data_IF_849184184938
#
_entry.id   IF_849184184938
#
_cell.length_a   1.000
_cell.length_b   1.000
_cell.length_c   1.000
_cell.angle_alpha   90.00
_cell.angle_beta   90.00
_cell.angle_gamma   90.00
#
_symmetry.space_group_name_H-M   'P 1'
#
loop_
_entity.id
_entity.type
_entity.pdbx_description
1 polymer ?
#
# COMPACT_ATOMS: atom_id res chain seq x y z
N UNK A 1 4.99 25.92 -26.92
CA UNK A 1 5.60 25.10 -27.73
C UNK A 1 4.97 24.03 -27.43
N UNK A 2 4.32 23.51 -27.93
CA UNK A 2 3.29 21.96 -28.29
C UNK A 2 4.70 20.72 -28.04
N UNK A 3 5.25 19.96 -27.01
CA UNK A 3 6.00 19.18 -27.07
C UNK A 3 5.12 17.83 -27.66
N UNK A 4 4.98 17.90 -29.14
CA UNK A 4 3.72 16.93 -29.40
C UNK A 4 4.94 15.18 -29.37
N UNK A 5 4.95 14.80 -28.32
CA UNK A 5 5.36 13.55 -28.23
C UNK A 5 4.76 12.17 -28.31
N UNK A 6 4.31 12.50 -29.63
CA UNK A 6 4.08 11.03 -30.28
C UNK A 6 5.04 9.72 -30.17
N UNK A 7 4.74 9.43 -29.36
CA UNK A 7 5.50 8.58 -28.60
C UNK A 7 4.44 7.37 -30.04
N UNK A 8 5.50 6.57 -30.87
CA UNK A 8 5.18 5.55 -31.62
C UNK A 8 5.36 4.58 -30.62
N UNK A 9 4.14 4.17 -30.42
CA UNK A 9 3.76 2.31 -29.48
C UNK A 9 4.86 1.45 -30.14
N UNK A 10 5.56 0.89 -29.18
CA UNK A 10 6.41 0.18 -29.53
C UNK A 10 5.68 -1.13 -29.42
N UNK A 11 5.18 -2.25 -30.55
CA UNK A 11 4.54 -3.68 -30.17
C UNK A 11 5.40 -4.06 -30.60
N UNK A 12 6.26 -4.96 -29.37
CA UNK A 12 6.87 -5.94 -28.80
C UNK A 12 5.63 -7.06 -29.03
N UNK A 13 6.30 -8.21 -29.90
CA UNK A 13 5.76 -9.71 -29.45
C UNK A 13 6.30 -10.07 -28.10
N UNK A 14 5.38 -9.94 -26.90
CA UNK A 14 5.82 -10.84 -25.69
C UNK A 14 5.66 -11.92 -25.31
N UNK A 15 6.49 -12.35 -25.03
CA UNK A 15 6.18 -13.65 -24.62
C UNK A 15 5.47 -14.67 -24.05
N UNK A 16 4.26 -15.85 -23.53
CA UNK A 16 3.47 -15.31 -22.95
C UNK A 16 4.05 -15.46 -21.50
N UNK A 17 2.97 -14.59 -20.55
CA UNK A 17 4.03 -14.64 -19.71
C UNK A 17 3.62 -15.47 -18.38
N UNK A 18 4.77 -15.95 -18.36
CA UNK A 18 4.78 -17.00 -17.04
C UNK A 18 5.00 -16.28 -15.75
N UNK A 19 3.96 -16.00 -14.70
CA UNK A 19 4.03 -16.02 -13.62
C UNK A 19 4.88 -16.68 -12.83
N UNK A 20 5.49 -16.42 -11.85
CA UNK A 20 6.13 -16.70 -11.12
C UNK A 20 5.95 -16.19 -9.33
N UNK A 21 6.19 -16.76 -8.55
CA UNK A 21 6.19 -16.23 -7.36
C UNK A 21 7.81 -16.67 -6.14
N UNK A 22 7.64 -15.89 -5.43
CA UNK A 22 9.45 -16.19 -4.42
C UNK A 22 8.71 -16.94 -3.38
N UNK A 23 7.85 -16.77 -3.27
CA UNK A 23 7.43 -18.23 -2.02
C UNK A 23 5.71 -19.03 -2.97
N UNK A 24 5.99 -20.39 -2.83
CA UNK A 24 5.05 -21.33 -3.27
C UNK A 24 3.56 -20.87 -2.24
N UNK A 25 2.60 -21.55 -2.93
CA UNK A 25 1.11 -21.36 -2.26
C UNK A 25 1.01 -22.06 -1.11
N UNK A 26 1.85 -23.44 -1.08
CA UNK A 26 1.74 -24.34 -0.09
C UNK A 26 2.29 -23.69 1.25
N UNK A 27 3.85 -23.30 0.63
CA UNK A 27 4.61 -22.25 1.77
C UNK A 27 4.01 -21.26 2.79
N UNK A 28 3.30 -20.84 1.65
CA UNK A 28 2.90 -19.38 2.15
C UNK A 28 1.56 -19.38 2.77
N UNK A 29 1.02 -20.34 2.63
CA UNK A 29 -0.26 -21.21 3.86
C UNK A 29 0.10 -21.17 5.17
N UNK A 30 1.31 -22.09 5.14
CA UNK A 30 1.92 -22.71 6.34
C UNK A 30 2.83 -21.23 6.94
N UNK A 31 3.01 -20.49 6.56
CA UNK A 31 3.97 -19.12 7.26
C UNK A 31 2.19 -18.23 8.06
N UNK A 32 1.48 -18.08 7.09
CA UNK A 32 0.07 -17.49 7.29
C UNK A 32 -0.89 -18.36 8.72
N UNK A 33 -0.40 -19.72 8.46
CA UNK A 33 -1.29 -20.41 9.70
C UNK A 33 -0.29 -19.93 10.80
N UNK A 34 1.41 -20.25 11.31
CA UNK A 34 1.64 -20.34 11.95
C UNK A 34 1.51 -18.74 12.45
N UNK A 35 2.02 -17.77 11.58
CA UNK A 35 1.50 -16.58 12.38
C UNK A 35 0.02 -16.15 12.88
N UNK A 36 -0.98 -16.78 12.61
CA UNK A 36 -2.26 -16.62 13.14
C UNK A 36 -2.22 -17.45 14.20
N UNK A 37 -1.49 -18.71 14.50
CA UNK A 37 -1.34 -19.45 15.58
C UNK A 37 -0.20 -18.29 16.36
N UNK A 38 0.84 -17.42 16.42
CA UNK A 38 1.24 -16.36 17.37
C UNK A 38 0.22 -15.21 17.90
N UNK A 39 -1.01 -14.68 16.98
CA UNK A 39 -1.76 -14.33 17.18
C UNK A 39 -2.54 -14.72 18.30
N UNK A 40 -2.38 -15.88 18.21
CA UNK A 40 -4.25 -16.16 19.18
C UNK A 40 -2.83 -16.83 20.30
N UNK A 41 -1.68 -16.97 20.59
CA UNK A 41 -0.68 -17.12 21.48
C UNK A 41 -0.57 -15.41 22.25
N UNK A 42 -1.49 -14.68 21.93
CA UNK A 42 -1.69 -12.89 22.16
C UNK A 42 -0.26 -12.54 21.88
N UNK A 43 0.59 -12.76 20.88
CA UNK A 43 1.66 -12.17 20.69
C UNK A 43 1.63 -11.24 19.87
N UNK A 44 0.62 -10.80 19.01
CA UNK A 44 -0.26 -10.09 18.30
C UNK A 44 -1.02 -9.26 17.89
N UNK A 45 -1.89 -8.86 17.39
CA UNK A 45 -3.23 -8.54 16.89
C UNK A 45 -3.31 -9.13 15.32
N UNK A 46 -2.02 -8.38 14.93
CA UNK A 46 -2.31 -8.00 13.47
C UNK A 46 -0.40 -8.52 12.86
N UNK A 47 -0.24 -9.22 11.56
CA UNK A 47 0.46 -8.90 11.03
C UNK A 47 0.33 -9.14 9.69
N UNK A 48 1.35 -8.87 8.86
CA UNK A 48 1.87 -8.57 7.02
C UNK A 48 2.32 -9.23 6.84
N UNK A 49 2.20 -10.28 6.66
CA UNK A 49 3.07 -11.29 5.62
C UNK A 49 2.68 -10.54 3.73
N UNK A 50 4.01 -10.65 3.13
CA UNK A 50 3.53 -10.73 2.08
C UNK A 50 4.33 -11.69 1.01
N UNK A 51 4.32 -11.42 -0.42
CA UNK A 51 4.52 -12.57 -1.28
C UNK A 51 5.57 -11.66 -3.06
N UNK A 52 6.41 -11.79 -3.29
CA UNK A 52 6.60 -11.02 -4.66
C UNK A 52 6.22 -12.23 -5.50
N UNK A 53 5.36 -11.43 -7.02
CA UNK A 53 4.97 -12.04 -7.84
C UNK A 53 5.89 -11.03 -9.04
N UNK A 54 6.36 -12.01 -9.83
CA UNK A 54 7.63 -11.46 -10.76
C UNK A 54 7.04 -12.36 -12.81
N UNK A 55 7.44 -11.69 -12.98
CA UNK A 55 7.38 -12.31 -14.61
C UNK A 55 8.88 -11.42 -15.48
N UNK A 56 9.62 -12.48 -16.28
CA UNK A 56 10.46 -11.94 -17.23
C UNK A 56 9.95 -11.25 -18.34
N UNK A 57 10.71 -10.08 -18.75
CA UNK A 57 10.09 -9.53 -20.18
C UNK A 57 11.68 -9.15 -20.76
N UNK A 58 11.50 -8.54 -21.92
CA UNK A 58 12.82 -8.87 -22.92
C UNK A 58 12.75 -7.08 -23.57
N UNK A 59 12.41 -6.23 -22.68
CA UNK A 59 12.02 -4.87 -22.74
C UNK A 59 13.82 -4.10 -22.79
N UNK A 60 14.46 -4.93 -22.92
CA UNK A 60 16.19 -4.93 -22.85
C UNK A 60 16.90 -3.19 -23.54
N UNK A 61 16.29 -3.33 -24.92
CA UNK A 61 16.66 -2.00 -25.60
C UNK A 61 15.66 -1.00 -26.04
N UNK A 62 15.04 -1.03 -25.25
CA UNK A 62 13.40 -0.26 -24.82
C UNK A 62 12.65 -0.12 -23.51
N UNK A 63 13.64 -0.31 -22.30
CA UNK A 63 12.96 -0.31 -21.11
C UNK A 63 12.14 0.98 -20.39
N UNK A 64 13.09 1.62 -20.74
CA UNK A 64 12.28 3.30 -20.74
C UNK A 64 11.37 3.38 -20.84
N UNK A 65 11.00 3.21 -22.71
CA UNK A 65 9.46 3.95 -23.19
C UNK A 65 8.71 2.91 -22.74
N UNK A 66 8.91 1.07 -22.69
CA UNK A 66 7.91 0.40 -22.35
C UNK A 66 7.78 -0.12 -20.66
N UNK A 67 8.37 0.78 -20.01
CA UNK A 67 7.87 0.76 -18.69
C UNK A 67 6.87 2.32 -18.01
N UNK A 68 7.00 3.44 -19.37
CA UNK A 68 6.41 4.59 -19.23
C UNK A 68 5.22 4.45 -20.31
N UNK A 69 5.03 2.82 -20.85
CA UNK A 69 3.60 2.81 -21.45
C UNK A 69 2.95 1.66 -20.37
N UNK A 70 3.65 0.74 -19.60
CA UNK A 70 3.22 0.79 -18.73
C UNK A 70 2.34 1.26 -17.73
N UNK A 71 3.12 2.30 -17.50
CA UNK A 71 2.32 3.27 -16.32
C UNK A 71 1.62 4.10 -17.04
N UNK A 72 1.29 4.22 -18.04
CA UNK A 72 0.31 4.99 -18.97
C UNK A 72 -1.37 3.96 -18.98
N UNK A 73 -0.92 2.91 -19.23
CA UNK A 73 -2.13 2.00 -18.95
C UNK A 73 -2.48 1.72 -17.98
N UNK A 74 -1.56 1.41 -16.50
CA UNK A 74 -2.09 1.55 -15.13
C UNK A 74 -2.67 2.89 -14.72
N UNK A 75 -2.30 4.18 -15.45
CA UNK A 75 -2.87 4.97 -15.07
C UNK A 75 -4.54 5.00 -15.67
N UNK A 76 -4.62 4.23 -16.82
CA UNK A 76 -6.23 4.32 -17.15
C UNK A 76 -7.09 2.85 -16.80
N UNK A 77 -6.56 1.88 -16.11
CA UNK A 77 -7.03 0.68 -16.17
C UNK A 77 -7.45 0.66 -14.41
N UNK A 78 -6.39 1.33 -13.70
CA UNK A 78 -6.28 1.59 -12.47
C UNK A 78 -6.30 2.60 -11.59
N UNK A 79 -6.55 3.99 -11.88
CA UNK A 79 -6.23 5.01 -11.77
C UNK A 79 -6.51 5.08 -9.69
N UNK A 80 -5.62 5.85 -9.00
CA UNK A 80 -5.55 5.67 -7.72
C UNK A 80 -4.73 7.29 -6.96
N UNK A 81 -5.44 7.55 -6.03
CA UNK A 81 -4.46 8.94 -5.56
C UNK A 81 -3.48 9.50 -5.82
N UNK A 82 -2.86 8.31 -5.65
CA UNK A 82 -1.19 7.90 -5.68
C UNK A 82 -0.44 7.40 -7.06
N UNK A 83 -0.19 7.99 -8.01
CA UNK A 83 0.58 7.63 -9.30
C UNK A 83 2.08 8.37 -9.71
N UNK A 84 2.93 7.27 -9.19
CA UNK A 84 3.74 7.46 -10.07
C UNK A 84 4.78 6.39 -11.07
N UNK A 85 5.92 7.12 -11.33
CA UNK A 85 6.48 7.00 -12.34
C UNK A 85 8.35 7.60 -11.83
N UNK A 86 9.10 6.40 -11.51
CA UNK A 86 10.47 7.12 -10.87
C UNK A 86 11.56 5.95 -12.15
N UNK A 87 12.27 6.50 -13.17
CA UNK A 87 12.87 6.03 -14.29
C UNK A 87 14.79 6.34 -13.88
N UNK A 88 15.09 7.09 -12.40
CA UNK A 88 16.20 7.72 -12.30
C UNK A 88 17.46 6.47 -12.47
N UNK A 89 17.17 5.25 -11.95
CA UNK A 89 18.10 4.30 -12.00
C UNK A 89 16.94 2.68 -11.81
N UNK A 90 18.20 1.60 -12.16
CA UNK A 90 17.08 0.71 -12.36
C UNK A 90 17.24 0.09 -10.60
N UNK A 91 15.95 -0.59 -10.03
CA UNK A 91 14.79 -0.99 -11.06
C UNK A 91 14.03 0.80 -11.40
N UNK A 92 13.21 0.49 -12.10
CA UNK A 92 11.95 1.82 -12.68
C UNK A 92 11.15 1.25 -11.58
N UNK A 93 10.44 2.69 -10.94
CA UNK A 93 9.75 2.29 -9.96
C UNK A 93 8.53 2.68 -10.34
N UNK A 94 7.05 1.98 -10.77
CA UNK A 94 5.90 2.43 -11.28
C UNK A 94 4.74 1.74 -10.32
N UNK A 95 3.98 2.87 -9.93
CA UNK A 95 3.24 2.56 -8.63
C UNK A 95 1.54 3.70 -9.29
N UNK A 96 0.39 3.03 -8.00
CA UNK A 96 -0.84 3.17 -8.73
C UNK A 96 -1.29 3.12 -7.02
N UNK A 97 -0.60 3.78 -6.02
CA UNK A 97 -1.31 3.51 -5.07
C UNK A 97 -2.51 4.60 -4.07
N UNK A 98 -3.44 3.20 -3.28
CA UNK A 98 -4.33 3.71 -2.78
C UNK A 98 -4.11 4.89 -1.25
N UNK A 99 -3.13 4.58 -0.95
CA UNK A 99 -2.85 5.24 0.32
C UNK A 99 -2.02 5.96 0.64
N UNK A 100 -2.11 7.18 1.68
CA UNK A 100 -1.50 8.28 2.03
C UNK A 100 -0.89 7.48 3.29
N UNK A 101 1.04 7.59 3.31
CA UNK A 101 1.94 7.37 4.16
C UNK A 101 2.04 8.39 5.21
N UNK A 102 2.26 9.60 4.89
CA UNK A 102 2.15 10.38 5.96
C UNK A 102 2.52 11.61 5.08
N UNK A 103 1.38 13.21 5.21
CA UNK A 103 1.92 14.46 4.85
C UNK A 103 1.97 15.47 5.59
N UNK A 104 2.89 16.21 5.57
CA UNK A 104 3.50 17.34 6.12
C UNK A 104 3.07 18.92 5.31
N UNK A 105 1.93 19.79 5.97
CA UNK A 105 1.63 20.75 5.46
C UNK A 105 1.54 21.95 6.65
N UNK A 106 2.12 23.15 6.05
CA UNK A 106 2.55 24.20 7.23
C UNK A 106 2.47 23.39 8.81
N UNK A 107 3.42 22.61 8.99
CA UNK A 107 3.79 22.26 10.58
C UNK A 107 2.67 21.65 10.84
N UNK A 108 1.62 21.18 10.17
CA UNK A 108 1.17 19.97 10.86
C UNK A 108 1.16 18.84 9.58
N UNK A 109 1.33 17.66 10.67
CA UNK A 109 1.34 16.21 10.35
C UNK A 109 0.39 15.16 10.08
N UNK A 110 -0.09 14.53 9.38
CA UNK A 110 -1.28 14.28 8.92
C UNK A 110 -1.20 12.58 8.43
N UNK A 111 -2.09 11.90 9.06
CA UNK A 111 -2.20 10.78 8.46
C UNK A 111 -3.61 9.90 8.13
N UNK A 112 -3.62 9.66 7.15
CA UNK A 112 -5.43 8.91 6.83
C UNK A 112 -5.33 7.06 6.49
N UNK A 113 -5.19 6.79 7.92
CA UNK A 113 -5.80 5.32 8.27
C UNK A 113 -7.38 5.05 7.00
N UNK A 114 -7.29 3.74 6.20
CA UNK A 114 -8.03 3.53 5.87
C UNK A 114 -8.42 2.23 5.62
N UNK A 115 -9.69 1.53 5.86
CA UNK A 115 -9.85 0.38 5.73
C UNK A 115 -11.55 0.11 5.74
N UNK A 116 -11.77 -1.37 5.90
CA UNK A 116 -13.27 -1.21 5.15
C UNK A 116 -13.30 -1.18 3.83
N UNK A 117 -14.05 -2.24 3.07
CA UNK A 117 -13.98 -1.74 1.69
C UNK A 117 -15.51 -2.47 1.16
N UNK A 118 -16.32 -1.43 0.81
CA UNK A 118 -17.74 -2.10 -0.15
C UNK A 118 -17.61 -1.47 -1.26
N UNK A 119 -18.39 -2.32 -2.48
CA UNK A 119 -18.80 -1.94 -3.33
C UNK A 119 -19.76 -0.83 -3.78
N UNK A 120 -19.64 -0.02 -4.96
CA UNK A 120 -20.51 1.63 -4.78
C UNK A 120 -21.44 0.44 -5.70
N UNK A 121 -22.88 1.51 -4.89
CA UNK A 121 -24.08 0.57 -5.42
C UNK A 121 -24.27 1.31 -7.22
N UNK A 122 -25.50 0.35 -7.63
CA UNK A 122 -25.86 0.65 -8.95
C UNK A 122 -26.52 2.24 -8.51
N UNK A 123 -27.19 2.44 -7.69
CA UNK A 123 -27.91 4.30 -7.82
C UNK A 123 -27.75 4.63 -6.02
N UNK A 124 -27.94 5.81 -5.79
CA UNK A 124 -27.83 6.42 -4.30
C UNK A 124 -27.95 6.05 -3.44
N UNK A 125 -29.20 4.84 -3.53
CA UNK A 125 -30.08 4.37 -2.04
C UNK A 125 -29.43 3.12 -2.12
N UNK A 126 -28.69 2.20 -2.49
CA UNK A 126 -27.51 1.53 -2.89
C UNK A 126 -26.61 1.65 -2.45
N UNK A 127 -26.02 2.70 -2.74
CA UNK A 127 -24.78 3.44 -1.83
C UNK A 127 -25.14 3.57 -0.15
N UNK A 128 -26.28 4.33 0.00
CA UNK A 128 -26.18 4.57 1.39
C UNK A 128 -26.83 3.00 2.46
N UNK A 129 -27.10 2.10 1.46
CA UNK A 129 -26.85 0.91 2.44
C UNK A 129 -26.13 0.03 2.00
N UNK A 130 -24.97 -0.08 1.40
CA UNK A 130 -24.41 -0.66 1.76
C UNK A 130 -22.77 0.16 2.45
N UNK A 131 -22.87 1.24 2.40
CA UNK A 131 -22.33 2.54 3.61
C UNK A 131 -22.67 2.01 5.09
N UNK A 132 -24.09 2.34 5.05
CA UNK A 132 -24.32 1.68 6.49
C UNK A 132 -24.29 0.24 6.57
N UNK A 133 -24.50 -0.75 5.55
CA UNK A 133 -23.90 -2.23 6.23
C UNK A 133 -22.25 -2.30 6.78
N UNK A 134 -21.65 -1.63 6.05
CA UNK A 134 -20.38 -1.19 6.11
C UNK A 134 -19.80 -0.85 7.73
N UNK A 135 -20.33 0.40 7.86
CA UNK A 135 -20.29 0.93 8.86
C UNK A 135 -21.29 0.09 10.27
N UNK A 136 -21.76 -0.65 10.20
CA UNK A 136 -22.40 -2.10 11.20
C UNK A 136 -21.35 -3.11 11.48
N UNK A 137 -20.97 -3.38 10.57
CA UNK A 137 -19.68 -4.77 10.48
C UNK A 137 -18.76 -4.50 11.65
N UNK A 138 -19.09 -5.25 12.55
CA UNK A 138 -18.08 -5.00 13.51
C UNK A 138 -16.49 -5.27 13.78
N UNK A 139 -16.52 -5.97 12.58
CA UNK A 139 -14.59 -6.87 12.31
C UNK A 139 -14.21 -5.33 11.39
N UNK A 140 -14.71 -4.93 10.56
CA UNK A 140 -14.41 -4.10 9.58
C UNK A 140 -14.05 -2.93 10.93
N UNK A 141 -15.21 -2.68 11.42
CA UNK A 141 -14.94 -1.28 12.70
C UNK A 141 -13.72 -1.44 13.40
N UNK A 142 -13.61 -2.85 13.82
CA UNK A 142 -12.56 -2.98 15.01
C UNK A 142 -11.20 -3.03 14.20
N UNK A 143 -10.89 -3.18 12.89
CA UNK A 143 -9.95 -3.23 12.08
C UNK A 143 -9.66 -2.27 12.12
N UNK A 144 -10.55 -0.78 11.52
CA UNK A 144 -10.19 0.40 11.47
C UNK A 144 -9.73 1.26 12.90
N UNK A 145 -10.45 0.68 13.74
CA UNK A 145 -10.17 0.97 15.08
C UNK A 145 -8.86 0.95 15.54
N UNK A 146 -8.52 -0.19 15.32
CA UNK A 146 -6.87 -0.66 15.37
C UNK A 146 -6.05 0.25 14.38
N UNK A 147 -6.09 0.70 13.49
CA UNK A 147 -5.49 1.17 12.47
C UNK A 147 -5.40 2.82 12.87
N UNK A 148 -6.55 3.26 13.30
CA UNK A 148 -6.44 4.93 13.97
C UNK A 148 -5.73 4.74 15.00
N UNK A 149 -5.44 3.81 15.90
CA UNK A 149 -4.81 4.00 16.79
C UNK A 149 -3.30 4.01 16.59
N UNK A 150 -2.63 2.96 15.81
CA UNK A 150 -1.84 3.23 15.56
C UNK A 150 -1.21 4.39 14.75
N UNK A 151 -2.24 4.68 13.71
CA UNK A 151 -1.77 5.91 13.31
C UNK A 151 -1.58 6.93 14.24
N UNK A 152 -2.60 7.13 15.12
CA UNK A 152 -2.57 8.02 16.48
C UNK A 152 -0.73 7.82 17.39
N UNK A 153 -0.40 6.62 17.46
CA UNK A 153 0.57 6.36 18.04
C UNK A 153 1.82 6.81 17.33
N UNK A 154 1.50 6.75 15.62
CA UNK A 154 2.65 7.11 14.91
C UNK A 154 2.51 8.58 15.22
N UNK A 155 1.66 9.50 14.77
CA UNK A 155 1.75 11.22 15.35
C UNK A 155 2.11 11.68 16.14
N UNK A 156 1.74 10.91 17.16
CA UNK A 156 1.93 11.09 19.13
C UNK A 156 3.76 11.21 18.74
N UNK A 157 4.30 10.75 18.20
CA UNK A 157 6.20 10.39 18.11
C UNK A 157 6.61 11.70 17.97
N UNK A 158 6.19 12.03 16.81
CA UNK A 158 6.68 13.27 16.06
C UNK A 158 5.64 14.98 16.30
N UNK A 159 4.80 14.35 16.94
CA UNK A 159 3.90 16.04 17.15
C UNK A 159 4.58 16.57 18.48
N UNK A 160 4.25 18.10 18.63
CA UNK A 160 4.11 18.13 20.17
C UNK A 160 2.65 17.69 21.29
N UNK A 161 3.66 17.39 22.08
CA UNK A 161 2.78 16.87 23.56
C UNK A 161 1.17 17.46 22.84
N UNK A 162 0.08 17.05 23.54
CA UNK A 162 -0.91 17.28 23.61
C UNK A 162 -1.80 17.64 22.20
N UNK A 163 -0.88 17.94 21.16
CA UNK A 163 -1.34 18.79 19.72
C UNK A 163 -2.45 17.07 18.69
N UNK A 164 -1.83 16.13 19.19
CA UNK A 164 -2.26 14.91 18.35
C UNK A 164 -3.76 14.70 18.68
N UNK A 165 -4.61 14.63 17.83
CA UNK A 165 -6.38 14.57 17.45
C UNK A 165 -6.93 13.49 16.41
N UNK A 166 -8.05 13.07 16.39
CA UNK A 166 -8.72 12.89 15.43
C UNK A 166 -9.48 13.06 14.78
N UNK A 167 -9.37 13.85 13.90
CA UNK A 167 -10.21 15.06 13.07
C UNK A 167 -11.59 14.22 12.12
N UNK A 168 -11.37 13.57 11.67
CA UNK A 168 -12.31 12.75 11.15
C UNK A 168 -12.23 11.41 11.82
N UNK A 169 -13.58 10.46 12.17
CA UNK A 169 -13.50 9.25 12.60
C UNK A 169 -14.39 8.26 11.46
N UNK A 170 -13.84 7.35 10.94
CA UNK A 170 -14.60 6.28 10.21
C UNK A 170 -15.59 6.99 9.37
N UNK A 171 -15.07 7.86 8.53
CA UNK A 171 -16.35 8.94 7.36
C UNK A 171 -16.05 7.40 6.65
N UNK A 172 -17.16 7.87 5.80
CA UNK A 172 -17.34 6.68 4.36
C UNK A 172 -16.87 8.00 3.16
N UNK A 173 -15.54 7.38 2.34
CA UNK A 173 -15.00 8.30 1.22
C UNK A 173 -15.93 7.45 0.06
N UNK A 174 -15.82 8.14 -1.05
CA UNK A 174 -16.70 6.87 -2.13
C UNK A 174 -15.89 7.39 -3.14
N UNK A 175 -15.49 6.31 -3.93
CA UNK A 175 -14.45 6.53 -4.92
C UNK A 175 -15.07 5.64 -6.24
N UNK A 176 -15.21 5.77 -7.03
CA UNK A 176 -15.31 6.01 -8.59
C UNK A 176 -16.00 3.98 -8.98
N UNK A 177 -15.24 2.81 -7.68
CA UNK A 177 -15.87 1.87 -7.88
C UNK A 177 -16.20 1.54 -6.45
N UNK A 178 -15.62 1.71 -5.15
CA UNK A 178 -15.54 1.93 -3.95
C UNK A 178 -15.81 2.45 -3.29
N UNK A 179 -16.47 2.10 -1.75
CA UNK A 179 -16.53 2.83 -0.67
C UNK A 179 -15.65 2.69 0.74
N UNK A 180 -14.71 3.25 1.10
CA UNK A 180 -13.90 2.97 2.29
C UNK A 180 -14.46 3.92 3.52
N UNK A 181 -14.07 3.31 4.49
CA UNK A 181 -13.78 3.96 5.64
C UNK A 181 -12.52 4.41 5.86
N UNK A 182 -12.61 5.70 6.28
CA UNK A 182 -11.76 6.55 6.32
C UNK A 182 -11.24 7.53 7.60
N UNK A 183 -10.04 7.05 8.20
CA UNK A 183 -9.99 8.53 9.26
C UNK A 183 -8.80 9.57 9.32
N UNK A 184 -8.97 10.63 10.06
CA UNK A 184 -7.58 11.43 9.71
C UNK A 184 -7.56 11.42 11.13
N UNK A 185 -6.25 11.21 11.22
CA UNK A 185 -4.77 11.73 12.49
C UNK A 185 -4.41 13.22 12.06
N UNK A 186 -4.18 13.94 12.88
CA UNK A 186 -3.44 15.21 12.79
C UNK A 186 -2.55 15.98 14.28
N UNK A 187 -1.29 16.22 13.91
CA UNK A 187 -0.65 16.76 14.99
C UNK A 187 0.02 17.48 14.70
N UNK A 188 0.58 18.47 15.66
CA UNK A 188 1.21 19.69 15.04
C UNK A 188 2.87 19.37 15.19
N UNK A 189 3.71 19.17 14.19
CA UNK A 189 5.02 19.22 13.59
C UNK A 189 5.86 19.39 14.93
N UNK A 190 6.93 18.41 16.06
CA UNK A 190 7.75 19.48 16.86
C UNK A 190 8.57 19.90 15.74
N UNK A 191 9.44 20.91 16.65
CA UNK A 191 10.31 21.46 16.58
C UNK A 191 11.84 20.66 15.82
N UNK A 192 12.05 21.17 15.06
CA UNK A 192 13.65 21.13 14.49
C UNK A 192 13.77 19.57 14.36
N UNK A 193 12.72 19.05 13.68
CA UNK A 193 12.45 17.67 12.83
C UNK A 193 12.83 17.79 11.63
N UNK A 194 14.18 17.53 10.72
CA UNK A 194 13.71 17.43 9.60
C UNK A 194 12.85 16.74 8.54
N UNK A 195 12.27 17.03 7.29
CA UNK A 195 11.29 15.99 6.62
C UNK A 195 12.09 14.54 6.49
N UNK A 196 13.65 14.09 6.52
CA UNK A 196 13.72 12.80 6.35
C UNK A 196 13.51 12.25 8.20
N UNK A 197 13.60 13.03 8.99
CA UNK A 197 13.61 11.74 10.47
C UNK A 197 12.06 12.35 10.42
N UNK A 198 10.74 12.75 10.03
CA UNK A 198 9.88 12.40 9.78
C UNK A 198 9.14 11.25 9.36
N UNK A 199 9.77 11.22 8.13
CA UNK A 199 10.13 9.73 7.47
C UNK A 199 10.89 8.69 7.94
N UNK A 200 11.52 8.72 8.39
CA UNK A 200 12.28 7.40 9.16
C UNK A 200 11.56 6.95 10.78
N UNK A 201 10.90 7.84 11.37
CA UNK A 201 10.29 7.86 12.54
C UNK A 201 8.73 6.90 11.88
N UNK A 202 8.35 7.29 10.83
CA UNK A 202 7.13 6.88 11.09
C UNK A 202 7.03 4.86 10.07
N UNK A 203 8.19 5.12 9.54
CA UNK A 203 8.43 4.01 8.54
C UNK A 203 9.34 2.37 9.41
N UNK A 204 8.82 1.27 9.14
CA UNK A 204 7.10 1.14 8.27
C UNK A 204 5.67 1.44 8.93
N UNK A 205 5.04 1.83 8.56
CA UNK A 205 3.62 1.96 8.60
C UNK A 205 3.02 0.65 9.12
N UNK A 206 2.04 0.43 10.43
CA UNK A 206 1.21 -0.21 11.13
C UNK A 206 0.40 -1.06 9.58
N UNK A 207 -0.07 -0.41 8.80
CA UNK A 207 -0.98 -1.03 7.96
C UNK A 207 -0.47 -2.03 7.03
N UNK A 208 0.48 -2.02 6.73
CA UNK A 208 1.51 -2.78 6.51
C UNK A 208 2.65 -4.23 6.77
N UNK A 209 2.70 -3.49 8.53
CA UNK A 209 3.70 -4.10 9.21
C UNK A 209 2.84 -4.92 10.32
N UNK A 210 1.79 -4.21 10.96
CA UNK A 210 0.79 -4.87 11.64
C UNK A 210 1.24 -4.25 13.06
N UNK A 211 0.25 -4.82 14.05
CA UNK A 211 -0.01 -4.41 15.44
C UNK A 211 0.42 -5.38 16.92
N UNK A 212 1.29 -5.61 17.79
CA UNK A 212 1.86 -4.58 17.94
C UNK A 212 3.14 -4.16 16.91
N UNK A 213 3.38 -2.79 16.35
CA UNK A 213 4.62 -3.02 15.10
C UNK A 213 5.79 -3.79 14.98
N UNK A 214 6.85 -3.14 16.35
CA UNK A 214 8.09 -3.81 16.39
C UNK A 214 8.26 -5.35 16.51
N UNK A 215 6.95 -5.93 17.20
CA UNK A 215 6.65 -7.46 17.42
C UNK A 215 6.09 -8.13 15.73
N UNK A 216 5.36 -7.42 14.99
CA UNK A 216 5.21 -7.94 14.00
C UNK A 216 6.27 -7.91 12.71
N UNK A 217 7.05 -7.12 12.57
CA UNK A 217 8.15 -6.70 12.00
C UNK A 217 9.48 -7.96 12.38
N UNK A 218 9.14 -8.28 13.76
CA UNK A 218 10.20 -9.14 14.11
C UNK A 218 9.77 -10.54 13.63
N UNK A 219 8.43 -10.77 13.59
CA UNK A 219 7.83 -12.15 13.16
C UNK A 219 7.98 -12.40 11.62
N UNK A 220 7.48 -11.30 11.15
CA UNK A 220 7.48 -11.00 9.49
C UNK A 220 8.90 -11.38 9.21
N UNK A 221 10.51 -10.77 9.60
CA UNK A 221 11.59 -11.14 9.58
C UNK A 221 12.01 -12.71 9.86
N UNK A 222 11.36 -13.33 10.94
CA UNK A 222 11.75 -14.59 11.29
C UNK A 222 10.85 -15.37 10.38
N UNK A 223 9.95 -15.22 9.77
CA UNK A 223 8.73 -16.18 8.90
C UNK A 223 9.48 -16.57 7.77
N UNK A 224 10.58 -15.45 6.95
CA UNK A 224 11.13 -15.76 5.69
C UNK A 224 12.07 -14.60 5.46
N UNK A 225 13.23 -15.02 4.57
CA UNK A 225 14.74 -14.23 4.96
C UNK A 225 14.65 -13.32 3.88
N UNK A 226 14.00 -12.79 2.87
CA UNK A 226 14.18 -12.25 2.04
C UNK A 226 13.47 -10.34 2.71
N UNK A 227 14.31 -9.27 1.33
CA UNK A 227 13.73 -8.30 1.70
C UNK A 227 13.06 -7.51 1.30
N UNK A 228 12.18 -6.71 1.52
CA UNK A 228 10.58 -6.00 1.12
C UNK A 228 11.18 -4.99 0.02
N UNK A 229 12.63 -4.48 -0.25
CA UNK A 229 12.73 -3.66 -1.08
C UNK A 229 12.00 -1.67 -0.37
N UNK A 230 11.88 -1.64 -1.43
CA UNK A 230 10.67 -0.67 -1.28
C UNK A 230 9.11 -1.00 -0.77
N UNK A 231 8.59 -2.18 -1.20
CA UNK A 231 7.39 -2.34 -0.34
C UNK A 231 7.50 -2.29 0.89
N UNK A 232 6.18 -1.52 1.24
CA UNK A 232 5.79 -1.03 2.83
C UNK A 232 6.73 -0.14 2.72
N UNK A 233 7.34 0.78 2.05
CA UNK A 233 8.13 1.99 2.66
C UNK A 233 7.45 2.87 1.84
N UNK A 234 7.87 4.45 1.47
CA UNK A 234 7.12 5.70 0.69
C UNK A 234 7.55 5.68 -0.20
N UNK A 235 6.96 6.62 -0.99
CA UNK A 235 6.89 7.51 -2.89
C UNK A 235 6.62 8.42 -2.19
N UNK A 236 7.43 9.52 -2.65
CA UNK A 236 6.50 11.32 -2.68
C UNK A 236 7.90 12.17 -2.94
N UNK A 237 7.44 13.36 -2.15
CA UNK A 237 7.91 14.35 -2.44
C UNK A 237 7.78 15.47 -1.48
N UNK A 238 9.28 16.41 -1.33
CA UNK A 238 9.56 16.98 -0.30
C UNK A 238 9.75 18.21 -0.90
N UNK A 239 8.85 19.47 -0.42
CA UNK A 239 9.19 21.09 -0.94
C UNK A 239 10.80 21.64 -0.19
N UNK A 240 11.33 23.03 -0.61
CA UNK A 240 11.51 23.40 -0.36
C UNK A 240 11.16 23.97 0.68
N UNK A 241 9.84 24.04 1.20
CA UNK A 241 9.46 24.99 2.89
C UNK A 241 8.95 23.59 3.31
N UNK A 242 9.66 22.66 3.48
CA UNK A 242 9.41 21.31 4.38
C UNK A 242 8.29 20.59 3.88
N UNK A 243 7.04 21.23 3.58
CA UNK A 243 5.80 20.13 3.03
C UNK A 243 6.56 19.03 2.25
N UNK A 244 5.52 17.90 2.89
CA UNK A 244 6.02 16.99 1.95
C UNK A 244 4.78 15.91 2.07
N UNK A 245 4.47 15.16 0.92
CA UNK A 245 3.41 14.12 0.51
C UNK A 245 3.80 13.08 -0.25
N UNK A 246 4.16 11.89 0.96
CA UNK A 246 4.44 10.76 0.93
C UNK A 246 3.15 9.45 0.78
N UNK A 247 2.85 8.49 -0.63
CA UNK A 247 2.30 7.72 -1.01
C UNK A 247 3.14 6.23 -0.01
N UNK A 248 2.19 5.61 0.87
CA UNK A 248 2.89 3.93 0.84
C UNK A 248 2.93 3.59 -0.36
N UNK A 249 4.04 2.85 -0.56
CA UNK A 249 4.77 1.77 -1.06
C UNK A 249 3.88 0.71 -1.61
N UNK A 250 2.83 0.82 -2.20
CA UNK A 250 2.04 -0.51 -2.40
C UNK A 250 1.61 -0.33 -3.80
N UNK A 251 0.89 -1.59 -4.48
CA UNK A 251 0.18 -1.54 -5.39
C UNK A 251 1.67 -0.87 -6.69
N UNK A 252 2.40 -1.23 -6.33
CA UNK A 252 4.00 -0.85 -7.13
C UNK A 252 4.42 -2.27 -8.07
N UNK A 253 4.89 -1.91 -9.02
CA UNK A 253 6.22 -2.34 -9.92
C UNK A 253 7.72 -2.37 -9.68
N UNK A 254 8.66 -2.65 -9.65
CA UNK A 254 9.79 -2.88 -9.76
C UNK A 254 10.07 -3.30 -10.73
N UNK A 255 10.91 -2.86 -11.64
CA UNK A 255 11.55 -3.33 -12.75
C UNK A 255 12.40 -2.94 -13.32
N UNK A 256 13.55 -4.04 -13.19
CA UNK A 256 14.97 -4.28 -13.97
C UNK A 256 15.13 -4.81 -15.72
N UNK A 257 16.11 -5.01 -15.61
CA UNK A 257 16.88 -5.31 -17.05
C UNK A 257 16.23 -6.59 -17.70
N UNK A 258 15.64 -7.56 -16.64
CA UNK A 258 15.18 -8.62 -16.64
C UNK A 258 13.97 -9.16 -16.40
N UNK A 259 13.93 -8.26 -15.75
CA UNK A 259 11.86 -8.97 -14.69
C UNK A 259 11.27 -7.57 -14.22
N UNK A 260 9.84 -7.46 -13.76
CA UNK A 260 8.91 -7.00 -13.27
C UNK A 260 8.72 -7.81 -12.09
N UNK A 261 8.44 -6.97 -11.06
CA UNK A 261 8.45 -7.10 -9.52
C UNK A 261 7.49 -6.97 -8.91
N UNK A 262 6.17 -7.32 -8.34
CA UNK A 262 5.44 -7.03 -8.28
C UNK A 262 5.00 -7.68 -6.25
N UNK A 263 5.29 -6.73 -5.19
CA UNK A 263 4.86 -7.22 -3.68
C UNK A 263 3.26 -6.61 -3.12
N UNK A 264 3.16 -8.00 -2.55
CA UNK A 264 1.36 -8.13 -1.87
C UNK A 264 1.88 -8.29 -0.69
N UNK A 265 1.13 -8.25 -0.01
CA UNK A 265 0.62 -8.93 1.33
C UNK A 265 -0.58 -8.32 1.92
N UNK A 266 -1.09 -9.41 3.00
CA UNK A 266 -2.64 -9.92 3.41
C UNK A 266 -2.31 -9.34 4.74
N UNK A 267 -3.49 -8.62 5.61
CA UNK A 267 -3.48 -8.20 6.86
C UNK A 267 -4.05 -9.74 7.10
N UNK A 268 -3.26 -10.33 8.40
CA UNK A 268 -2.90 -11.83 9.38
C UNK A 268 -4.20 -11.54 10.23
N UNK A 269 -5.22 -11.54 10.92
CA UNK A 269 -5.35 -11.39 12.56
C UNK A 269 -6.12 -12.86 12.76
N UNK A 270 -6.99 -12.87 14.07
CA UNK A 270 -7.47 -14.22 14.43
C UNK A 270 -8.10 -14.51 13.67
N UNK A 271 -9.35 -14.06 13.22
CA UNK A 271 -10.17 -14.83 12.59
C UNK A 271 -9.92 -15.09 10.83
N UNK A 272 -8.69 -14.65 10.18
CA UNK A 272 -7.86 -14.76 9.24
C UNK A 272 -8.33 -16.28 8.69
N UNK A 273 -8.70 -16.89 7.25
CA UNK A 273 -8.80 -17.78 7.05
C UNK A 273 -7.60 -18.05 5.77
N UNK A 274 -6.78 -18.83 6.33
CA UNK A 274 -5.28 -18.58 5.11
C UNK A 274 -5.61 -18.89 3.78
N UNK A 275 -6.54 -19.26 3.16
CA UNK A 275 -7.23 -19.75 1.96
C UNK A 275 -7.21 -18.28 1.24
N UNK A 276 -8.06 -17.59 2.43
CA UNK A 276 -8.58 -16.65 1.80
C UNK A 276 -7.51 -15.16 1.62
N UNK A 277 -6.01 -15.19 2.52
CA UNK A 277 -5.19 -14.28 2.85
C UNK A 277 -4.37 -14.57 1.50
N UNK A 278 -4.25 -15.88 1.51
CA UNK A 278 -3.74 -16.10 -0.16
C UNK A 278 -3.99 -15.47 -1.30
N UNK A 279 -5.69 -15.74 -1.35
CA UNK A 279 -6.05 -14.89 -2.34
C UNK A 279 -6.33 -13.20 -2.25
N UNK A 280 -6.21 -13.34 -1.22
CA UNK A 280 -6.27 -11.79 -1.72
C UNK A 280 -5.05 -10.72 -1.87
N UNK A 281 -4.04 -11.56 -1.66
CA UNK A 281 -2.47 -11.30 -2.13
C UNK A 281 -2.77 -11.58 -3.61
N UNK A 282 -2.98 -12.57 -4.37
CA UNK A 282 -3.10 -12.64 -5.81
C UNK A 282 -3.76 -11.19 -6.12
N UNK A 283 -5.20 -10.58 -5.85
CA UNK A 283 -6.13 -9.95 -6.12
C UNK A 283 -5.42 -8.67 -6.22
N UNK A 284 -4.66 -8.59 -5.07
CA UNK A 284 -4.09 -7.37 -4.91
C UNK A 284 -3.41 -6.87 -5.95
N UNK A 285 -2.21 -7.75 -6.27
CA UNK A 285 -0.70 -8.64 -7.29
C UNK A 285 -1.57 -8.27 -8.66
N UNK A 286 -3.13 -8.76 -8.79
CA UNK A 286 -3.79 -8.79 -10.05
C UNK A 286 -3.82 -7.75 -11.57
N UNK A 287 -4.30 -6.61 -10.54
CA UNK A 287 -3.97 -5.18 -11.01
C UNK A 287 -3.31 -4.71 -11.82
N UNK A 288 -1.60 -4.98 -11.35
CA UNK A 288 -0.36 -5.05 -11.27
C UNK A 288 -0.30 -5.83 -12.82
N UNK A 289 -0.54 -6.93 -12.62
CA UNK A 289 0.27 -8.28 -13.74
C UNK A 289 -1.14 -8.17 -14.61
N UNK A 290 -1.68 -7.45 -15.04
CA UNK A 290 -2.86 -7.81 -16.20
C UNK A 290 -2.65 -6.39 -17.12
N UNK A 291 -1.88 -5.33 -16.36
CA UNK A 291 -1.43 -4.28 -17.44
C UNK A 291 -0.41 -4.79 -17.94
N UNK A 292 -0.19 -4.55 -19.39
CA UNK A 292 0.55 -5.27 -20.67
C UNK A 292 1.26 -4.06 -21.39
N UNK A 293 2.52 -3.41 -21.54
CA UNK A 293 2.85 -2.42 -23.03
C UNK A 293 2.19 -2.06 -23.31
#
# INVERSE_FOLDING_TARGET
>A
KNINLAHERIKLKQPERQIETNIGEQEFLKIITELKKKIAEGDMFQVVPSRIYYYKHNFVTHLHQLSFQLYQKLKRQNPSPYMYYMNKDIPIVVGSSPESFVRVKDGLVYTNPIAGTTKRGANKDEDKKNSHALLKDEKEISEHSMLVDLGRNDIHRISKVGTSKITKLMEIEKYEHVMHIVSEVVGELKENLSPMSVIASLLPTGTVSGAPKLRAIQRIYEAYPFKRGIYSGGVGYINCNHNLDFALAIRTMLIDDKQVNIEAGCGVVYDSIPEKELEETKLKAKSLLEVTP
#
